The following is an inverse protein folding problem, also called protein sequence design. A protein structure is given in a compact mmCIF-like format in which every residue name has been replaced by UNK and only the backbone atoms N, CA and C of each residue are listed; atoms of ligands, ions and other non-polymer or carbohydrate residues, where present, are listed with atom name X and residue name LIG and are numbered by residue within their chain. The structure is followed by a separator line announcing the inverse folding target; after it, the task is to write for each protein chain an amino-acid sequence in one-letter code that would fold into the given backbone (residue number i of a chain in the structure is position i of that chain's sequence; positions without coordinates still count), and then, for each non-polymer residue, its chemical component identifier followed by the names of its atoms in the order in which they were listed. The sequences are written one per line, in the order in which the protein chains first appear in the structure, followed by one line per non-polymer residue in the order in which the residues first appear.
data_IF_293898801436
#
_entry.id   IF_293898801436
#
_cell.length_a   1.000
_cell.length_b   1.000
_cell.length_c   1.000
_cell.angle_alpha   90.00
_cell.angle_beta   90.00
_cell.angle_gamma   90.00
#
_symmetry.space_group_name_H-M   'P 1'
#
loop_
_entity.id
_entity.type
_entity.pdbx_description
1 polymer ?
#
# COMPACT_ATOMS: atom_id res chain seq x y z
N UNK A 1 6.19 14.13 2.85
CA UNK A 1 5.88 15.07 1.59
C UNK A 1 6.39 14.97 0.67
N UNK A 2 7.99 15.21 -0.09
CA UNK A 2 8.77 15.68 -0.78
C UNK A 2 8.42 13.88 -2.12
N UNK A 3 8.15 12.66 -1.37
CA UNK A 3 8.15 11.74 -2.42
C UNK A 3 6.60 11.80 -2.96
N UNK A 4 5.78 12.05 -2.45
CA UNK A 4 4.36 12.78 -3.10
C UNK A 4 4.31 13.51 -3.84
N UNK A 5 5.09 14.83 -3.89
CA UNK A 5 5.37 15.94 -4.66
C UNK A 5 5.86 15.55 -5.91
N UNK A 6 7.00 14.85 -6.04
CA UNK A 6 7.64 14.31 -7.33
C UNK A 6 6.84 13.37 -7.72
N UNK A 7 6.27 12.33 -7.26
CA UNK A 7 5.33 11.38 -8.19
C UNK A 7 3.87 12.31 -8.71
N UNK A 8 3.57 13.51 -8.17
CA UNK A 8 2.14 13.89 -8.36
C UNK A 8 3.24 14.72 -9.77
N UNK A 9 4.24 15.83 -9.70
CA UNK A 9 5.20 16.26 -10.82
C UNK A 9 5.33 15.51 -12.27
N UNK A 10 4.88 14.03 -11.69
CA UNK A 10 5.82 13.01 -12.75
C UNK A 10 4.68 12.91 -13.88
N UNK A 11 3.15 13.10 -12.89
CA UNK A 11 1.61 13.25 -13.63
C UNK A 11 0.70 11.84 -13.33
N UNK A 12 1.56 10.61 -12.15
CA UNK A 12 1.22 9.70 -11.98
C UNK A 12 0.26 9.79 -10.41
N UNK A 13 -0.21 10.72 -10.46
CA UNK A 13 -1.41 11.14 -9.32
C UNK A 13 -2.27 12.44 -10.13
N UNK A 14 -3.63 11.80 -9.54
CA UNK A 14 -4.70 12.71 -10.19
C UNK A 14 -5.73 12.36 -9.29
N UNK A 15 -6.37 13.56 -9.64
CA UNK A 15 -7.81 13.94 -8.57
C UNK A 15 -8.92 13.55 -9.63
N UNK A 16 -9.58 12.72 -8.69
CA UNK A 16 -10.88 12.15 -8.85
C UNK A 16 -12.16 12.25 -7.98
N UNK A 17 -12.99 11.92 -8.21
CA UNK A 17 -14.25 11.71 -7.32
C UNK A 17 -14.68 10.51 -7.10
N UNK A 18 -14.31 9.62 -5.66
CA UNK A 18 -14.33 8.62 -5.74
C UNK A 18 -15.95 8.71 -5.19
N UNK A 19 -16.42 7.35 -5.46
CA UNK A 19 -18.06 6.87 -4.54
C UNK A 19 -17.89 5.49 -4.78
N UNK A 20 -17.91 5.25 -3.13
CA UNK A 20 -17.27 3.50 -3.12
C UNK A 20 -18.17 3.38 -1.72
N UNK A 21 -18.26 2.19 -1.32
CA UNK A 21 -18.58 1.58 0.17
C UNK A 21 -18.14 1.86 1.11
N UNK A 22 -18.33 2.57 2.14
CA UNK A 22 -17.63 3.04 3.14
C UNK A 22 -17.87 2.13 4.21
N UNK A 23 -16.95 1.62 5.26
CA UNK A 23 -17.29 0.71 5.83
C UNK A 23 -17.00 2.49 7.19
N UNK A 24 -17.82 2.98 8.25
CA UNK A 24 -17.07 4.07 9.35
C UNK A 24 -16.05 3.65 10.38
N UNK A 25 -16.21 2.26 11.03
CA UNK A 25 -15.30 1.70 11.93
C UNK A 25 -14.12 1.26 11.67
N UNK A 26 -13.79 0.79 10.41
CA UNK A 26 -12.74 -0.18 9.78
C UNK A 26 -12.12 1.10 9.15
N UNK A 27 -12.69 2.45 8.66
CA UNK A 27 -12.26 3.57 7.63
C UNK A 27 -11.62 3.23 6.55
N UNK A 28 -12.20 1.88 5.86
CA UNK A 28 -11.83 1.35 4.48
C UNK A 28 -13.05 1.75 3.65
N UNK A 29 -12.44 1.74 2.80
CA UNK A 29 -13.31 1.53 1.33
C UNK A 29 -13.37 -0.08 0.22
N UNK A 30 -14.62 -0.14 0.28
CA UNK A 30 -14.77 -1.93 -0.37
C UNK A 30 -16.08 -1.71 -1.83
N UNK A 31 -15.51 -2.76 -2.57
CA UNK A 31 -16.32 -2.53 -3.42
C UNK A 31 -17.37 -3.68 -3.30
N UNK A 32 -18.15 -3.58 -4.07
CA UNK A 32 -19.45 -4.39 -4.05
C UNK A 32 -19.09 -6.15 -3.65
N UNK A 33 -18.04 -6.09 -4.89
CA UNK A 33 -17.74 -8.07 -4.87
C UNK A 33 -17.07 -8.48 -3.51
N UNK A 34 -16.49 -7.03 -2.76
CA UNK A 34 -15.99 -7.70 -1.52
C UNK A 34 -16.26 -7.99 -0.51
N UNK A 35 -17.76 -7.04 -0.38
CA UNK A 35 -18.88 -7.45 0.88
C UNK A 35 -19.01 -8.56 1.18
N UNK A 36 -19.01 -8.65 2.78
CA UNK A 36 -19.69 -10.39 3.32
C UNK A 36 -20.86 -10.52 2.59
N UNK A 37 -21.49 -12.03 2.79
CA UNK A 37 -22.64 -12.26 2.44
C UNK A 37 -24.42 -11.23 2.99
N UNK A 38 -23.74 -10.78 3.23
CA UNK A 38 -24.78 -9.94 4.24
C UNK A 38 -24.91 -8.07 3.88
N UNK A 39 -23.60 -8.01 2.31
CA UNK A 39 -23.19 -6.84 2.01
C UNK A 39 -22.61 -6.19 3.11
N UNK A 40 -22.03 -6.20 3.72
CA UNK A 40 -21.53 -5.48 5.09
C UNK A 40 -19.66 -6.03 5.10
N UNK A 41 -19.12 -5.19 5.90
CA UNK A 41 -17.44 -5.26 5.58
C UNK A 41 -17.33 -6.56 6.23
N UNK A 42 -16.37 -6.91 5.27
CA UNK A 42 -16.00 -8.14 5.51
C UNK A 42 -14.86 -8.47 6.67
N UNK A 43 -14.36 -7.53 7.37
CA UNK A 43 -13.76 -6.88 8.01
C UNK A 43 -14.83 -7.23 9.30
N UNK A 44 -15.43 -6.45 10.13
CA UNK A 44 -15.75 -6.10 11.36
C UNK A 44 -17.51 -6.51 10.78
N UNK A 45 -17.97 -6.87 9.94
CA UNK A 45 -19.02 -7.32 9.46
C UNK A 45 -20.17 -6.12 9.68
N UNK A 46 -19.93 -4.72 10.03
CA UNK A 46 -20.64 -4.02 10.11
C UNK A 46 -21.49 -3.10 9.07
N UNK A 47 -22.40 -2.69 8.87
CA UNK A 47 -23.47 -2.28 7.49
C UNK A 47 -21.89 -1.07 7.02
N UNK A 48 -21.77 -0.87 5.70
CA UNK A 48 -21.37 0.01 4.69
C UNK A 48 -22.22 1.23 4.21
N UNK A 49 -21.47 2.10 3.73
CA UNK A 49 -22.25 3.76 3.30
C UNK A 49 -21.80 3.69 2.52
N UNK A 50 -22.77 4.54 1.33
CA UNK A 50 -22.24 5.18 0.36
C UNK A 50 -21.52 6.13 0.40
N UNK A 51 -20.37 6.78 0.01
CA UNK A 51 -19.37 7.59 0.25
C UNK A 51 -18.89 8.17 -0.70
N UNK A 52 -19.37 9.55 -1.51
CA UNK A 52 -19.02 9.89 -2.23
C UNK A 52 -17.78 10.96 -1.85
N UNK A 53 -16.69 11.26 -2.07
CA UNK A 53 -15.37 11.79 -1.98
C UNK A 53 -14.55 12.19 -2.74
N UNK A 54 -13.74 13.59 -3.00
CA UNK A 54 -12.97 14.02 -3.68
C UNK A 54 -11.58 13.74 -3.40
N UNK A 55 -11.01 12.23 -3.83
CA UNK A 55 -9.82 12.17 -3.68
C UNK A 55 -8.60 11.64 -4.78
N UNK A 56 -7.32 12.02 -4.76
CA UNK A 56 -6.48 11.72 -5.48
C UNK A 56 -5.92 10.19 -5.40
N UNK A 57 -5.16 9.65 -6.54
CA UNK A 57 -5.02 8.55 -7.13
C UNK A 57 -4.19 8.29 -7.23
N UNK A 58 -3.34 7.53 -6.88
CA UNK A 58 -1.99 6.86 -7.38
C UNK A 58 -1.88 6.09 -8.83
N UNK A 59 -1.60 6.20 -10.13
CA UNK A 59 -1.58 5.68 -11.28
C UNK A 59 -0.90 4.21 -11.16
N UNK A 60 -1.05 3.07 -10.18
CA UNK A 60 -0.79 1.79 -10.27
C UNK A 60 -1.06 0.80 -11.44
N UNK A 61 -2.07 0.96 -11.94
CA UNK A 61 -2.50 0.61 -13.44
C UNK A 61 -1.39 0.66 -14.20
N UNK A 62 -0.65 2.33 -14.39
CA UNK A 62 0.35 2.59 -15.12
C UNK A 62 1.42 0.95 -15.18
N UNK A 63 2.52 1.19 -14.01
CA UNK A 63 3.12 0.36 -13.88
C UNK A 63 3.05 -1.89 -13.70
N UNK A 64 1.49 -1.83 -13.91
CA UNK A 64 1.93 -3.32 -13.96
C UNK A 64 2.70 -4.02 -14.99
N UNK A 65 2.72 -3.63 -16.23
CA UNK A 65 3.25 -4.36 -17.11
C UNK A 65 5.09 -4.27 -16.52
N UNK A 66 5.57 -3.04 -16.10
CA UNK A 66 6.86 -3.29 -15.71
C UNK A 66 7.02 -4.22 -14.17
N UNK A 67 5.95 -4.24 -13.08
CA UNK A 67 5.77 -5.26 -12.33
C UNK A 67 6.09 -6.54 -12.45
N UNK A 68 5.10 -6.92 -13.35
CA UNK A 68 5.04 -7.94 -13.87
C UNK A 68 6.83 -8.78 -14.19
N UNK A 69 7.19 -8.08 -15.24
CA UNK A 69 8.31 -8.17 -16.01
C UNK A 69 9.35 -8.11 -14.84
N UNK A 70 9.63 -7.14 -13.62
CA UNK A 70 10.41 -7.14 -12.48
C UNK A 70 10.13 -8.80 -12.19
N UNK A 71 9.28 -9.27 -11.53
CA UNK A 71 9.04 -10.39 -10.21
C UNK A 71 9.66 -11.56 -11.30
N UNK A 72 9.70 -11.36 -13.31
CA UNK A 72 9.84 -12.88 -13.68
C UNK A 72 11.27 -12.56 -13.77
N UNK A 73 12.38 -11.49 -13.66
CA UNK A 73 13.72 -10.78 -14.14
C UNK A 73 13.80 -11.41 -12.37
N UNK A 74 13.51 -11.01 -11.06
CA UNK A 74 14.04 -11.26 -9.94
C UNK A 74 12.72 -12.45 -9.10
N UNK A 75 12.94 -13.59 -9.71
CA UNK A 75 12.22 -14.55 -8.66
C UNK A 75 12.14 -15.19 -7.46
N UNK A 76 13.54 -14.62 -6.91
CA UNK A 76 13.61 -14.83 -5.48
C UNK A 76 12.81 -13.68 -4.70
N UNK A 77 12.51 -12.24 -5.18
CA UNK A 77 12.13 -11.13 -4.48
C UNK A 77 10.84 -11.31 -3.41
N UNK A 78 10.02 -12.23 -3.82
CA UNK A 78 9.07 -12.66 -2.93
C UNK A 78 9.09 -13.82 -2.64
N UNK A 79 9.15 -14.06 -1.12
CA UNK A 79 9.00 -15.22 -0.35
C UNK A 79 8.20 -15.27 0.62
N UNK A 80 7.48 -17.15 0.84
CA UNK A 80 7.98 -18.11 -0.09
C UNK A 80 7.01 -18.13 -1.89
N UNK A 81 7.51 -19.23 -2.41
CA UNK A 81 7.25 -19.44 -3.60
C UNK A 81 4.97 -19.23 -3.94
N UNK A 82 4.84 -19.89 -2.72
CA UNK A 82 3.00 -19.61 -2.55
C UNK A 82 2.48 -18.04 -2.63
N UNK A 83 3.35 -17.08 -1.97
CA UNK A 83 2.71 -15.35 -2.00
C UNK A 83 3.07 -15.12 -3.34
N UNK A 84 4.14 -15.21 -4.15
CA UNK A 84 4.40 -15.01 -5.83
C UNK A 84 4.00 -15.29 -6.10
N UNK A 85 3.47 -16.17 -6.46
CA UNK A 85 2.60 -16.79 -7.12
C UNK A 85 0.96 -16.17 -6.80
N UNK A 86 0.60 -16.12 -5.89
CA UNK A 86 -0.83 -15.17 -4.95
C UNK A 86 -0.33 -14.08 -5.56
N UNK A 87 0.83 -13.13 -5.74
CA UNK A 87 1.01 -11.89 -5.89
C UNK A 87 0.54 -11.68 -7.61
N UNK A 88 1.20 -12.59 -8.51
CA UNK A 88 1.18 -12.55 -9.83
C UNK A 88 -0.29 -13.12 -10.20
N UNK A 89 -1.04 -13.72 -9.94
CA UNK A 89 -2.27 -13.92 -10.26
C UNK A 89 -3.09 -12.48 -9.83
N UNK A 90 -2.97 -11.92 -8.64
CA UNK A 90 -3.80 -10.91 -8.29
C UNK A 90 -3.17 -9.47 -9.18
N UNK A 91 -2.11 -9.56 -10.08
CA UNK A 91 -1.85 -8.42 -10.46
C UNK A 91 -2.20 -8.84 -12.31
N UNK A 92 -2.05 -10.04 -12.07
CA UNK A 92 -2.74 -10.44 -14.03
C UNK A 92 -3.73 -10.30 -13.67
N UNK A 93 -4.88 -10.21 -12.89
CA UNK A 93 -6.52 -9.29 -12.81
C UNK A 93 -6.55 -8.10 -13.12
N UNK A 94 -5.49 -7.61 -12.90
CA UNK A 94 -5.55 -6.15 -13.56
C UNK A 94 -5.38 -5.12 -12.35
N UNK A 95 -4.55 -4.38 -12.08
CA UNK A 95 -4.28 -3.35 -11.12
C UNK A 95 -5.10 -1.80 -11.58
N UNK A 96 -5.58 -1.66 -10.08
CA UNK A 96 -6.39 -0.64 -10.02
C UNK A 96 -5.68 0.35 -9.32
N UNK A 97 -5.98 2.12 -9.89
CA UNK A 97 -5.30 3.04 -9.34
C UNK A 97 -5.25 3.19 -7.80
N UNK A 98 -4.41 3.37 -6.72
CA UNK A 98 -4.50 3.28 -5.73
C UNK A 98 -5.33 4.93 -5.05
N UNK A 99 -6.18 4.83 -3.97
CA UNK A 99 -6.83 5.98 -3.73
C UNK A 99 -5.68 6.27 -2.52
N UNK A 100 -5.20 7.58 -2.34
CA UNK A 100 -3.47 7.73 -1.61
C UNK A 100 -4.39 8.99 -0.67
N UNK A 101 -5.29 9.83 -0.84
CA UNK A 101 -6.00 10.68 0.12
C UNK A 101 -7.14 10.56 0.97
N UNK A 102 -7.44 11.67 1.84
CA UNK A 102 -8.71 11.56 2.43
C UNK A 102 -9.22 12.64 2.80
N UNK A 103 -10.25 13.39 2.81
CA UNK A 103 -10.89 14.59 3.27
C UNK A 103 -12.03 14.47 4.56
N UNK A 104 -12.33 13.55 4.96
CA UNK A 104 -13.03 13.22 6.32
C UNK A 104 -12.74 13.89 7.41
N UNK A 105 -11.11 13.89 7.67
CA UNK A 105 -10.66 14.27 9.00
C UNK A 105 -9.33 15.05 8.97
N UNK A 106 -9.32 15.69 9.29
CA UNK A 106 -7.90 16.74 9.49
C UNK A 106 -6.80 16.04 10.03
N UNK A 107 -6.76 14.99 10.87
CA UNK A 107 -5.35 14.47 11.62
C UNK A 107 -4.42 13.68 10.57
N UNK A 108 -3.42 14.13 9.99
CA UNK A 108 -2.69 13.39 9.09
C UNK A 108 -1.34 14.57 8.55
N UNK A 109 -0.35 14.02 7.47
CA UNK A 109 0.18 14.32 7.02
C UNK A 109 -0.57 15.09 5.91
N UNK A 110 -0.25 16.46 5.52
CA UNK A 110 -0.68 17.54 4.18
C UNK A 110 -0.36 17.16 3.33
N UNK A 111 -1.07 17.15 1.98
CA UNK A 111 -0.95 16.81 0.93
C UNK A 111 -0.14 18.41 0.56
N UNK A 112 0.99 18.22 -0.13
CA UNK A 112 2.17 19.23 -0.40
C UNK A 112 0.86 20.45 -1.34
N UNK A 113 0.41 19.79 -2.48
CA UNK A 113 0.13 20.78 -3.56
C UNK A 113 -1.59 20.60 -3.23
N UNK A 114 -2.32 19.96 -2.04
CA UNK A 114 -3.48 20.71 -1.77
C UNK A 114 -4.24 20.40 -0.35
N UNK A 115 -3.72 21.25 0.29
CA UNK A 115 -4.37 21.32 1.91
C UNK A 115 -5.23 20.67 2.63
N UNK A 116 -6.43 20.39 1.82
CA UNK A 116 -7.92 20.28 2.04
C UNK A 116 -7.52 18.78 2.29
N UNK A 117 -6.58 18.16 1.64
CA UNK A 117 -6.37 16.67 2.12
C UNK A 117 -5.21 16.36 2.89
N UNK A 118 -5.31 14.69 3.43
CA UNK A 118 -3.92 14.20 4.59
C UNK A 118 -4.40 13.19 3.28
N UNK A 119 -2.78 12.35 3.47
CA UNK A 119 -2.10 11.42 3.30
C UNK A 119 -3.02 10.29 3.53
N UNK A 120 -3.54 9.16 2.73
CA UNK A 120 -3.39 7.87 3.64
C UNK A 120 -2.78 7.11 4.42
N UNK A 121 -2.69 6.18 5.03
CA UNK A 121 -2.04 5.63 6.22
C UNK A 121 -1.07 4.67 5.27
N UNK A 122 -1.34 4.23 4.12
CA UNK A 122 -0.99 2.94 3.49
C UNK A 122 0.20 3.58 2.56
N UNK A 123 0.05 4.86 1.81
CA UNK A 123 1.21 5.75 1.32
C UNK A 123 2.16 6.03 2.34
N UNK A 124 1.44 6.76 3.61
CA UNK A 124 2.86 7.16 4.27
C UNK A 124 3.71 6.26 5.38
N UNK A 125 2.52 5.22 5.69
CA UNK A 125 3.18 3.67 6.00
C UNK A 125 4.60 3.06 5.33
N UNK A 126 4.90 2.91 4.23
CA UNK A 126 5.66 2.81 3.51
C UNK A 126 7.07 3.57 3.28
N UNK A 127 6.43 4.65 3.17
CA UNK A 127 7.76 5.62 3.03
C UNK A 127 8.43 5.50 4.42
N UNK A 128 7.83 5.45 5.23
CA UNK A 128 8.82 5.13 6.84
C UNK A 128 10.05 4.65 6.99
N UNK A 129 10.16 3.55 5.84
CA UNK A 129 11.32 2.53 5.51
C UNK A 129 12.48 3.59 5.12
N UNK A 130 11.57 4.48 4.50
CA UNK A 130 13.36 5.67 4.05
C UNK A 130 13.39 6.41 4.82
N UNK A 131 12.00 7.16 5.58
CA UNK A 131 12.28 8.25 6.44
C UNK A 131 13.38 7.76 7.56
N UNK A 132 13.31 6.09 8.34
CA UNK A 132 13.66 5.93 9.37
C UNK A 132 15.12 5.93 9.06
N UNK A 133 15.97 5.68 7.87
CA UNK A 133 17.16 5.36 6.88
C UNK A 133 17.43 6.80 6.52
N UNK A 134 16.90 7.89 6.95
CA UNK A 134 17.17 9.15 6.65
C UNK A 134 17.06 9.67 5.20
N UNK A 135 16.19 9.67 4.05
CA UNK A 135 16.12 9.56 2.75
C UNK A 135 15.96 10.48 2.91
N UNK A 136 17.16 11.95 1.83
CA UNK A 136 16.69 13.48 1.36
C UNK A 136 17.11 14.03 2.69
N UNK A 137 17.94 13.66 3.38
CA UNK A 137 18.76 13.79 4.60
C UNK A 137 19.88 14.35 5.22
N UNK A 138 20.27 12.77 5.25
CA UNK A 138 21.77 12.34 5.08
C UNK A 138 22.10 10.82 3.74
N UNK A 139 22.47 11.43 3.14
CA UNK A 139 22.91 10.40 1.85
C UNK A 139 24.23 9.56 2.05
N UNK A 140 24.88 9.81 2.98
CA UNK A 140 25.94 9.11 3.41
C UNK A 140 25.32 7.29 4.41
N UNK A 141 24.12 7.77 4.79
CA UNK A 141 23.51 7.20 6.12
C UNK A 141 22.05 6.63 5.39
N UNK A 142 21.74 7.32 4.62
CA UNK A 142 20.79 6.31 3.31
C UNK A 142 21.77 5.00 2.33
N UNK A 143 22.26 5.50 1.83
CA UNK A 143 23.05 3.95 0.95
C UNK A 143 23.88 3.11 1.82
N UNK A 144 24.35 3.65 3.20
CA UNK A 144 24.30 2.62 3.66
C UNK A 144 23.53 1.28 4.41
N UNK A 145 22.22 1.51 4.50
CA UNK A 145 20.73 0.90 4.78
C UNK A 145 20.33 0.90 3.54
N UNK A 146 20.21 1.09 2.54
CA UNK A 146 19.30 1.28 1.32
C UNK A 146 20.26 0.73 0.25
N UNK A 147 19.52 -0.58 -0.08
CA UNK A 147 18.54 -0.94 -0.27
C UNK A 147 18.27 -2.13 0.92
N UNK A 148 17.06 -2.19 1.25
CA UNK A 148 17.09 -3.47 2.18
C UNK A 148 16.92 -4.66 1.70
N UNK A 149 17.90 -5.27 2.76
CA UNK A 149 18.32 -6.50 2.17
C UNK A 149 17.19 -8.13 2.44
N UNK A 150 16.07 -7.55 3.45
CA UNK A 150 14.90 -8.26 3.54
C UNK A 150 14.12 -7.39 4.47
N UNK A 151 12.69 -7.23 4.09
CA UNK A 151 11.17 -7.22 4.31
C UNK A 151 10.97 -8.47 4.56
N UNK A 152 10.76 -9.02 6.40
CA UNK A 152 10.05 -9.43 7.20
C UNK A 152 8.75 -8.84 7.32
N UNK A 153 7.67 -9.67 6.82
CA UNK A 153 5.69 -9.31 6.90
C UNK A 153 5.20 -10.22 7.11
N UNK A 154 3.93 -9.99 7.76
CA UNK A 154 2.83 -11.05 7.91
C UNK A 154 2.24 -11.08 6.55
N UNK A 155 1.76 -11.94 6.45
CA UNK A 155 0.83 -12.65 5.43
C UNK A 155 -0.38 -11.76 4.96
N UNK A 156 -0.69 -10.69 5.68
CA UNK A 156 -1.72 -9.45 5.71
C UNK A 156 -1.52 -8.54 5.29
N UNK A 157 -0.07 -8.14 4.95
CA UNK A 157 0.42 -7.01 4.06
C UNK A 157 1.19 -7.29 3.48
N UNK A 158 1.48 -8.28 2.91
CA UNK A 158 2.94 -9.09 1.71
C UNK A 158 1.83 -7.94 0.75
N UNK A 159 0.98 -7.87 0.18
CA UNK A 159 0.32 -7.07 -0.75
C UNK A 159 1.23 -6.11 -1.05
N UNK A 160 0.91 -4.89 0.31
CA UNK A 160 1.60 -3.61 0.37
C UNK A 160 3.07 -4.01 -0.20
N UNK A 161 3.89 -4.31 0.52
CA UNK A 161 5.38 -4.72 0.40
C UNK A 161 5.75 -5.54 -1.03
N UNK A 162 4.84 -6.26 -1.91
CA UNK A 162 5.35 -6.71 -2.62
C UNK A 162 4.93 -6.27 -4.31
N UNK A 163 3.95 -5.50 -3.85
CA UNK A 163 2.78 -4.60 -4.82
C UNK A 163 3.02 -3.10 -4.87
N UNK A 164 2.53 -2.49 -3.55
CA UNK A 164 2.24 -0.75 -3.66
C UNK A 164 3.84 -0.64 -3.55
N UNK A 165 4.76 -0.85 -2.21
CA UNK A 165 6.07 -0.16 -2.02
C UNK A 165 6.99 -0.31 -3.17
N UNK A 166 6.99 -1.74 -4.15
CA UNK A 166 7.89 -1.52 -5.47
C UNK A 166 7.79 -0.59 -6.20
N UNK A 167 6.14 -0.49 -6.89
CA UNK A 167 5.69 0.27 -7.73
C UNK A 167 6.02 1.88 -7.33
N UNK A 168 6.09 2.09 -5.72
CA UNK A 168 5.93 3.66 -5.63
C UNK A 168 7.67 3.99 -5.38
N UNK A 169 8.44 2.83 -5.11
CA UNK A 169 10.08 3.15 -5.26
C UNK A 169 10.00 3.39 -7.22
N UNK A 170 9.66 2.42 -7.41
CA UNK A 170 10.16 2.64 -9.02
C UNK A 170 10.08 3.61 -9.45
N UNK A 171 8.25 4.48 -9.18
CA UNK A 171 8.06 6.02 -9.38
C UNK A 171 8.95 7.10 -8.79
N UNK A 172 9.70 6.83 -7.50
CA UNK A 172 10.86 7.33 -6.99
C UNK A 172 11.68 7.31 -8.04
N UNK A 173 12.46 6.67 -8.24
CA UNK A 173 13.62 5.98 -9.31
C UNK A 173 14.57 5.78 -8.12
N UNK A 174 13.92 4.89 -7.07
CA UNK A 174 15.05 3.94 -6.25
C UNK A 174 14.70 3.10 -6.31
N UNK A 175 16.24 2.06 -5.83
CA UNK A 175 16.34 0.67 -6.09
C UNK A 175 15.41 0.01 -5.07
N UNK A 176 15.15 -1.30 -5.08
CA UNK A 176 13.89 -2.15 -4.59
C UNK A 176 14.73 -2.53 -3.46
N UNK A 177 14.03 -3.15 -2.40
CA UNK A 177 14.76 -4.12 -1.34
C UNK A 177 14.94 -5.57 -2.65
N UNK A 178 15.64 -6.41 -1.32
CA UNK A 178 16.73 -7.39 -2.42
C UNK A 178 15.33 -8.99 -2.11
N UNK A 179 14.29 -8.76 -0.79
CA UNK A 179 13.61 -9.95 -1.14
C UNK A 179 12.48 -9.25 0.14
N UNK A 180 11.35 -9.89 -0.30
CA UNK A 180 10.03 -9.44 0.77
C UNK A 180 9.50 -10.87 1.44
N UNK A 181 10.00 -11.43 2.56
CA UNK A 181 9.41 -12.50 3.25
C UNK A 181 8.23 -12.70 3.68
N UNK A 182 6.74 -13.20 2.72
CA UNK A 182 5.39 -13.08 3.85
C UNK A 182 5.06 -14.53 4.96
N UNK A 183 5.18 -14.31 6.15
CA UNK A 183 5.42 -15.58 7.20
C UNK A 183 3.77 -15.42 7.66
N UNK A 184 3.36 -17.13 8.05
CA UNK A 184 2.00 -17.03 7.77
C UNK A 184 1.46 -16.14 9.22
N UNK A 185 0.14 -16.43 9.92
CA UNK A 185 -0.28 -15.92 11.57
C UNK A 185 1.00 -16.40 12.49
N UNK A 186 1.13 -15.36 13.18
CA UNK A 186 1.35 -16.08 14.73
C UNK A 186 0.56 -16.30 15.52
N UNK A 187 0.24 -17.34 15.85
CA UNK A 187 -0.69 -17.90 16.73
C UNK A 187 -0.54 -18.14 18.37
N UNK A 188 -1.06 -18.15 19.23
CA UNK A 188 -1.31 -18.52 20.88
C UNK A 188 -2.33 -19.43 20.86
N UNK A 189 -2.49 -20.65 21.74
CA UNK A 189 -3.74 -21.16 21.72
C UNK A 189 -4.45 -21.43 20.38
N UNK A 190 -4.00 -21.79 19.17
CA UNK A 190 -5.08 -21.69 18.14
C UNK A 190 -5.71 -20.76 17.46
N UNK A 191 -5.45 -19.14 18.00
CA UNK A 191 -5.88 -18.04 17.80
C UNK A 191 -4.63 -17.22 17.30
N UNK A 192 -5.21 -16.47 16.50
CA UNK A 192 -4.60 -15.50 16.15
C UNK A 192 -3.86 -14.39 16.71
N UNK A 193 -2.38 -14.12 17.75
CA UNK A 193 -2.27 -12.96 18.31
C UNK A 193 -2.84 -11.64 17.52
N UNK A 194 -2.93 -10.91 18.83
CA UNK A 194 -3.79 -9.84 18.25
C UNK A 194 -3.66 -8.85 19.64
N UNK A 195 -3.48 -7.51 19.43
CA UNK A 195 -3.33 -6.55 21.02
C UNK A 195 -4.78 -6.68 21.56
N UNK A 196 -5.91 -6.62 21.09
CA UNK A 196 -6.85 -6.80 21.75
C UNK A 196 -6.88 -8.17 22.71
N UNK A 197 -6.08 -9.28 23.08
CA UNK A 197 -6.15 -10.55 23.22
C UNK A 197 -4.87 -10.54 24.28
N UNK A 198 -3.85 -9.84 24.52
CA UNK A 198 -2.99 -9.76 25.61
C UNK A 198 -1.58 -10.05 24.60
#
# INVERSE_FOLDING_TARGET
QDALQKIYEQGDIYKKNYKGLYCVPCESYWLERQLDENHCCPDCHRPVEEMEEESYFFKMSKYQDWWLQFIEEHPDFIQPASRRNEMINFVKQGLEDLCITRTTFDWGIPVPFDKKHVVYVWFDALLNYLTGIKYGTDDAFFHKYWPASLHLVGKEIVRFHTIIWPIMLHAMGLEMPQEVYGHGWLVVDGDKMSKSKG
#
